data_IF_153590156658
#
_entry.id   IF_153590156658
#
_cell.length_a   1.000
_cell.length_b   1.000
_cell.length_c   1.000
_cell.angle_alpha   90.00
_cell.angle_beta   90.00
_cell.angle_gamma   90.00
#
_symmetry.space_group_name_H-M   'P 1'
#
loop_
_entity.id
_entity.type
_entity.pdbx_description
1 polymer ?
#
# COMPACT_ATOMS: atom_id res chain seq x y z
N UNK A 1 -4.80 -6.85 -23.64
CA UNK A 1 -3.77 -6.53 -22.54
C UNK A 1 -2.60 -8.06 -22.29
N UNK A 2 -1.61 -7.21 -21.75
CA UNK A 2 -0.76 -8.31 -21.12
C UNK A 2 -0.62 -8.87 -19.89
N UNK A 3 -0.42 -9.55 -19.39
CA UNK A 3 -0.08 -10.03 -18.05
C UNK A 3 1.29 -10.04 -18.08
N UNK A 4 1.92 -9.68 -16.69
CA UNK A 4 3.14 -9.83 -16.45
C UNK A 4 3.64 -10.61 -14.76
N UNK A 5 3.30 -11.88 -15.45
CA UNK A 5 4.05 -13.06 -14.08
C UNK A 5 5.08 -13.85 -13.86
N UNK A 6 4.96 -14.10 -12.69
CA UNK A 6 6.40 -14.62 -12.88
C UNK A 6 7.71 -13.63 -11.75
N UNK A 7 7.23 -12.86 -11.60
CA UNK A 7 7.92 -11.86 -10.81
C UNK A 7 6.89 -11.79 -9.59
N UNK A 8 7.75 -11.59 -8.65
CA UNK A 8 7.16 -11.79 -6.74
C UNK A 8 6.89 -12.84 -6.26
N UNK A 9 7.93 -13.99 -6.54
CA UNK A 9 7.74 -14.97 -6.50
C UNK A 9 9.06 -15.76 -4.99
N UNK A 10 9.84 -14.48 -4.81
CA UNK A 10 11.06 -14.77 -3.92
C UNK A 10 12.28 -14.13 -4.49
N UNK A 11 12.24 -13.66 -5.52
CA UNK A 11 13.64 -12.99 -5.90
C UNK A 11 13.69 -11.19 -5.14
N UNK A 12 15.04 -10.98 -5.08
CA UNK A 12 15.48 -9.79 -4.65
C UNK A 12 14.90 -8.81 -5.21
N UNK A 13 13.92 -7.45 -4.93
CA UNK A 13 13.42 -6.42 -5.36
C UNK A 13 14.58 -5.81 -6.51
N UNK A 14 15.71 -5.55 -6.39
CA UNK A 14 16.07 -5.04 -7.55
C UNK A 14 16.52 -5.67 -8.81
N UNK A 15 16.71 -7.12 -8.40
CA UNK A 15 16.17 -8.24 -9.80
C UNK A 15 14.91 -7.99 -10.52
N UNK A 16 13.90 -8.48 -9.47
CA UNK A 16 12.67 -7.91 -9.92
C UNK A 16 12.16 -6.87 -10.74
N UNK A 17 12.98 -5.49 -10.56
CA UNK A 17 12.79 -4.30 -11.15
C UNK A 17 13.49 -4.41 -12.15
N UNK A 18 14.40 -4.98 -12.20
CA UNK A 18 15.61 -4.98 -13.85
C UNK A 18 14.57 -5.74 -14.58
N UNK A 19 14.27 -7.16 -14.39
CA UNK A 19 13.45 -7.77 -15.63
C UNK A 19 12.09 -6.70 -15.41
N UNK A 20 11.57 -6.44 -14.59
CA UNK A 20 10.60 -5.74 -15.04
C UNK A 20 10.39 -4.58 -16.13
N UNK A 21 11.41 -3.44 -15.97
CA UNK A 21 12.12 -2.64 -16.59
C UNK A 21 12.39 -3.01 -17.90
N UNK A 22 13.16 -4.10 -18.32
CA UNK A 22 13.55 -4.83 -19.66
C UNK A 22 12.23 -4.95 -20.13
N UNK A 23 10.94 -5.57 -19.53
CA UNK A 23 10.00 -6.15 -20.04
C UNK A 23 9.06 -5.23 -20.69
N UNK A 24 9.14 -3.97 -19.91
CA UNK A 24 8.32 -3.12 -20.09
C UNK A 24 8.53 -1.97 -21.06
N UNK A 25 10.01 -1.76 -21.35
CA UNK A 25 10.71 -1.39 -23.14
C UNK A 25 9.83 -2.12 -24.29
N UNK A 26 10.20 -3.38 -24.23
CA UNK A 26 9.19 -4.38 -25.16
C UNK A 26 7.85 -4.19 -25.52
N UNK A 27 7.08 -3.91 -24.73
CA UNK A 27 5.49 -4.35 -24.46
C UNK A 27 5.11 -3.41 -25.48
N UNK A 28 3.84 -3.50 -25.65
CA UNK A 28 3.42 -2.60 -26.66
C UNK A 28 2.45 -2.11 -25.80
N UNK A 29 2.33 -0.81 -26.14
CA UNK A 29 2.28 0.96 -25.60
C UNK A 29 0.50 0.84 -25.61
N UNK A 30 0.15 0.70 -26.64
CA UNK A 30 -1.71 0.54 -27.05
C UNK A 30 -2.37 -0.28 -25.95
N UNK A 31 -1.91 -1.32 -25.56
CA UNK A 31 -2.80 -2.40 -24.83
C UNK A 31 -2.14 -2.35 -23.30
N UNK A 32 -3.62 -2.50 -21.97
CA UNK A 32 -3.03 -2.31 -20.82
C UNK A 32 -2.06 -3.71 -20.16
N UNK A 33 -0.61 -3.59 -18.87
CA UNK A 33 0.24 -4.25 -18.69
C UNK A 33 -0.62 -4.33 -17.50
N UNK A 34 -0.31 -5.88 -16.71
CA UNK A 34 -0.67 -6.08 -16.01
C UNK A 34 0.14 -6.70 -14.82
N UNK A 35 0.67 -6.09 -13.84
CA UNK A 35 1.53 -6.84 -13.39
C UNK A 35 0.93 -7.69 -11.92
N UNK A 36 1.24 -8.68 -11.88
CA UNK A 36 0.68 -9.32 -10.84
C UNK A 36 1.50 -10.07 -9.70
N UNK A 37 0.47 -10.00 -8.49
CA UNK A 37 1.05 -10.48 -7.29
C UNK A 37 1.73 -9.46 -6.37
N UNK A 38 2.28 -8.47 -6.94
CA UNK A 38 2.92 -7.41 -6.88
C UNK A 38 2.12 -6.26 -5.52
N UNK A 39 2.89 -6.12 -4.80
CA UNK A 39 1.75 -5.51 -3.77
C UNK A 39 2.13 -4.38 -2.69
N UNK A 40 3.32 -3.49 -2.73
CA UNK A 40 3.17 -2.61 -1.29
C UNK A 40 2.91 -1.50 -2.50
N UNK A 41 2.49 -0.51 -1.56
CA UNK A 41 2.47 0.74 -1.92
C UNK A 41 3.76 1.21 -2.49
N UNK A 42 4.90 0.98 -2.09
CA UNK A 42 5.92 2.05 -2.88
C UNK A 42 6.28 0.94 -4.61
N UNK A 43 6.20 -0.49 -4.25
CA UNK A 43 6.25 -1.44 -5.33
C UNK A 43 5.06 -1.01 -6.65
N UNK A 44 3.77 -0.80 -6.42
CA UNK A 44 3.07 0.43 -7.03
C UNK A 44 3.09 1.25 -7.56
N UNK A 45 3.50 2.07 -6.99
CA UNK A 45 4.22 3.67 -7.33
C UNK A 45 5.52 3.86 -8.14
N UNK A 46 6.43 2.71 -7.87
CA UNK A 46 7.25 2.53 -9.02
C UNK A 46 6.81 1.76 -10.23
N UNK A 47 6.09 0.95 -10.27
CA UNK A 47 5.75 -0.06 -11.37
C UNK A 47 4.62 0.72 -12.07
N UNK A 48 3.90 1.90 -11.37
CA UNK A 48 3.14 2.77 -12.52
C UNK A 48 3.92 3.48 -13.53
N UNK A 49 4.83 4.06 -12.59
CA UNK A 49 5.97 4.86 -13.15
C UNK A 49 7.14 4.34 -14.20
N UNK A 50 6.81 3.05 -14.19
CA UNK A 50 7.17 2.19 -14.85
C UNK A 50 5.98 2.16 -16.74
N UNK A 51 5.09 2.32 -16.55
CA UNK A 51 4.14 2.28 -17.23
C UNK A 51 3.44 0.60 -17.00
N UNK A 52 3.35 0.47 -15.80
CA UNK A 52 1.92 -0.99 -15.54
C UNK A 52 1.07 -0.01 -15.33
N UNK A 53 -0.25 -0.52 -15.45
CA UNK A 53 -1.39 -0.04 -15.28
C UNK A 53 -2.52 -0.61 -14.59
N UNK A 54 -2.54 -2.26 -14.31
CA UNK A 54 -3.12 -3.02 -13.31
C UNK A 54 -2.08 -3.56 -12.24
N UNK A 55 -2.85 -3.77 -11.47
CA UNK A 55 -2.28 -4.95 -10.16
C UNK A 55 -3.23 -5.22 -9.56
N UNK A 56 -2.75 -6.65 -8.82
CA UNK A 56 -3.02 -7.30 -7.66
C UNK A 56 -2.36 -7.99 -6.67
N UNK A 57 -2.86 -7.86 -5.13
CA UNK A 57 -2.25 -8.47 -4.61
C UNK A 57 -3.67 -8.63 -3.03
N UNK A 58 -3.35 -9.87 -2.54
CA UNK A 58 -3.56 -10.15 -0.60
C UNK A 58 -3.04 -9.24 0.08
N UNK A 59 -1.72 -8.51 -0.07
CA UNK A 59 -1.04 -7.84 0.70
C UNK A 59 -2.02 -7.12 1.98
N UNK A 60 -3.02 -5.87 0.86
CA UNK A 60 -3.69 -5.34 1.98
C UNK A 60 -4.15 -5.83 2.83
N UNK A 61 -4.88 -7.10 2.57
CA UNK A 61 -5.72 -7.52 3.90
C UNK A 61 -5.51 -8.12 4.32
N UNK A 62 -4.54 -9.17 4.16
CA UNK A 62 -3.54 -10.34 4.85
C UNK A 62 -2.81 -9.30 6.02
N UNK A 63 -2.26 -8.21 5.41
CA UNK A 63 -1.73 -6.93 6.47
C UNK A 63 -2.26 -7.06 7.43
N UNK A 64 -3.47 -6.46 6.70
CA UNK A 64 -4.75 -5.79 7.84
C UNK A 64 -5.03 -6.77 8.92
N UNK A 65 -5.05 -8.12 8.64
CA UNK A 65 -5.92 -9.22 9.49
C UNK A 65 -4.54 -9.58 10.56
N UNK A 66 -3.37 -9.21 10.22
CA UNK A 66 -2.10 -9.43 11.07
C UNK A 66 -1.22 -7.91 11.54
N UNK A 67 -2.29 -6.99 11.57
CA UNK A 67 -2.48 -5.84 12.45
C UNK A 67 -1.03 -4.86 12.04
N UNK A 68 -0.93 -4.97 10.20
CA UNK A 68 0.13 -4.21 9.67
C UNK A 68 -1.03 -3.20 8.77
N UNK A 69 -1.08 -2.20 9.07
CA UNK A 69 -1.59 -1.00 8.91
C UNK A 69 -0.78 0.22 7.66
N UNK A 70 -1.47 0.43 6.75
CA UNK A 70 -0.42 1.30 5.76
C UNK A 70 -0.92 2.97 5.96
N UNK A 71 -0.23 3.76 6.27
CA UNK A 71 -1.04 5.22 6.64
C UNK A 71 -0.14 6.37 5.97
N UNK A 72 -0.12 7.31 5.78
CA UNK A 72 -0.10 8.65 5.19
C UNK A 72 1.72 8.92 5.85
N UNK A 73 1.96 7.84 7.16
CA UNK A 73 3.19 7.99 7.74
C UNK A 73 4.11 7.02 7.93
N UNK A 74 3.90 5.71 6.42
CA UNK A 74 4.59 4.70 6.93
C UNK A 74 3.68 3.47 7.73
N UNK A 75 4.02 2.66 7.89
CA UNK A 75 2.89 1.47 8.87
C UNK A 75 3.21 1.31 10.23
N UNK A 76 1.78 1.08 10.75
CA UNK A 76 1.32 0.92 11.88
C UNK A 76 0.90 -0.14 12.28
N UNK A 77 2.09 -0.76 12.77
CA UNK A 77 1.87 -2.28 13.91
C UNK A 77 1.00 -2.06 14.93
N UNK A 78 0.11 -2.40 14.66
CA UNK A 78 -1.27 -2.05 15.82
C UNK A 78 -1.09 -2.53 17.04
N UNK A 79 -0.50 -3.79 17.37
CA UNK A 79 -0.04 -4.54 18.42
C UNK A 79 0.62 -3.51 19.28
N UNK A 80 1.65 -2.74 18.90
CA UNK A 80 2.86 -1.82 19.72
C UNK A 80 2.11 -1.31 20.80
N UNK A 81 2.85 -1.19 22.26
CA UNK A 81 1.99 -1.13 23.24
C UNK A 81 1.92 0.36 23.13
N UNK A 82 2.76 1.22 22.72
CA UNK A 82 2.59 2.66 22.69
C UNK A 82 1.27 3.13 21.99
N UNK A 83 0.50 2.49 21.45
CA UNK A 83 -0.89 2.85 21.00
C UNK A 83 -2.03 2.81 22.09
N UNK A 84 -1.95 1.96 23.08
CA UNK A 84 -2.79 1.30 24.43
C UNK A 84 -3.21 2.73 24.84
N UNK A 85 -3.07 3.76 25.01
CA UNK A 85 -3.89 4.98 25.50
C UNK A 85 -3.84 6.00 24.31
N UNK A 86 -3.95 6.21 22.88
CA UNK A 86 -3.68 6.74 21.51
C UNK A 86 -5.03 6.85 21.47
N UNK A 87 -5.67 7.79 21.63
CA UNK A 87 -7.13 8.38 21.45
C UNK A 87 -7.10 9.12 19.90
N UNK A 88 -5.88 9.17 19.69
CA UNK A 88 -6.13 9.63 17.45
C UNK A 88 -6.52 8.82 16.91
N UNK A 89 -7.13 9.13 15.39
CA UNK A 89 -7.05 8.52 14.42
C UNK A 89 -5.56 7.78 13.71
N UNK A 90 -6.05 6.36 13.56
CA UNK A 90 -5.20 5.71 12.77
C UNK A 90 -4.04 6.27 11.66
N UNK A 91 -4.99 7.09 11.06
CA UNK A 91 -4.25 8.14 9.59
C UNK A 91 -4.95 9.20 9.68
N UNK A 92 -4.03 10.28 9.74
CA UNK A 92 -5.03 11.67 10.25
C UNK A 92 -5.08 12.36 8.94
N UNK A 93 -5.03 11.56 7.18
CA UNK A 93 -5.15 12.01 6.61
C UNK A 93 -5.77 11.22 5.77
N UNK A 94 -6.40 10.23 6.28
CA UNK A 94 -6.83 9.32 6.00
C UNK A 94 -8.94 9.44 5.91
N UNK A 95 -10.00 9.57 5.24
CA UNK A 95 -11.46 9.73 5.34
C UNK A 95 -12.32 8.06 5.70
N UNK A 96 -11.58 7.69 5.58
CA UNK A 96 -11.95 6.01 5.81
C UNK A 96 -13.40 5.72 7.18
N UNK A 97 -14.05 4.78 7.00
CA UNK A 97 -15.09 4.85 8.14
C UNK A 97 -14.32 4.43 9.58
N UNK A 98 -12.97 3.45 9.31
CA UNK A 98 -12.11 3.54 10.66
C UNK A 98 -12.03 4.41 10.73
N UNK A 99 -10.89 5.60 10.33
CA UNK A 99 -10.06 6.72 10.49
C UNK A 99 -11.48 7.80 11.27
N UNK A 100 -12.71 7.59 10.47
CA UNK A 100 -13.19 8.54 11.00
C UNK A 100 -14.28 8.44 12.45
N UNK A 101 -13.92 6.83 12.60
CA UNK A 101 -15.27 6.23 13.93
C UNK A 101 -14.26 5.86 15.21
N UNK A 102 -12.89 5.14 14.73
CA UNK A 102 -12.36 4.74 15.46
C UNK A 102 -10.78 5.23 16.05
N UNK A 103 -10.54 5.12 17.11
CA UNK A 103 -8.74 5.81 17.71
C UNK A 103 -8.09 3.93 17.99
N UNK A 104 -6.67 4.62 17.83
CA UNK A 104 -5.76 3.57 17.72
C UNK A 104 -5.53 2.66 19.21
N UNK A 105 -6.17 3.33 19.77
CA UNK A 105 -6.21 2.88 21.43
C UNK A 105 -7.32 1.51 21.21
N UNK A 106 -8.15 1.76 20.81
CA UNK A 106 -9.55 0.78 20.48
C UNK A 106 -9.36 -0.05 19.14
N UNK A 107 -8.75 0.30 18.11
CA UNK A 107 -8.36 -0.53 17.67
C UNK A 107 -7.19 -2.15 17.83
N UNK A 108 -6.54 -1.59 18.47
CA UNK A 108 -5.21 -2.07 19.49
C UNK A 108 -6.12 -2.71 20.84
N UNK A 109 -6.89 -2.62 21.14
CA UNK A 109 -8.24 -3.51 22.20
C UNK A 109 -8.74 -4.16 21.67
N UNK A 110 -8.83 -4.06 20.55
CA UNK A 110 -9.92 -4.70 19.27
C UNK A 110 -8.79 -6.59 19.04
N UNK A 111 -7.70 -5.98 18.55
CA UNK A 111 -6.88 -6.66 17.92
C UNK A 111 -6.40 -7.93 19.22
N UNK A 112 -6.22 -7.15 20.53
CA UNK A 112 -5.50 -7.85 21.44
C UNK A 112 -6.37 -8.61 22.23
N UNK A 113 -7.79 -8.59 21.70
CA UNK A 113 -8.81 -9.04 22.37
C UNK A 113 -9.43 -10.13 21.14
N UNK A 114 -8.51 -10.42 19.87
CA UNK A 114 -9.19 -11.28 19.04
C UNK A 114 -10.51 -11.53 18.42
N UNK A 115 -10.68 -9.83 18.64
CA UNK A 115 -12.38 -9.66 18.41
C UNK A 115 -12.24 -9.54 16.78
N UNK A 116 -13.17 -10.00 15.48
CA UNK A 116 -13.45 -9.66 14.51
C UNK A 116 -13.75 -8.84 13.99
N UNK A 117 -14.38 -7.86 14.64
CA UNK A 117 -14.62 -6.21 14.44
C UNK A 117 -12.67 -5.70 13.96
N UNK A 118 -11.64 -5.84 14.83
CA UNK A 118 -10.21 -5.29 14.65
C UNK A 118 -10.03 -5.10 13.26
N UNK A 119 -9.72 -6.80 12.62
CA UNK A 119 -9.71 -6.91 11.80
C UNK A 119 -10.39 -6.37 10.15
N UNK A 120 -11.67 -6.68 10.47
CA UNK A 120 -12.99 -5.74 9.64
C UNK A 120 -12.22 -4.34 9.41
N UNK A 121 -12.47 -3.40 10.20
CA UNK A 121 -12.15 -2.55 10.57
C UNK A 121 -10.62 -2.00 9.82
N UNK A 122 -9.16 -2.86 10.37
CA UNK A 122 -8.13 -2.80 9.83
C UNK A 122 -8.09 -2.92 8.05
N UNK A 123 -9.15 -3.79 7.72
CA UNK A 123 -9.43 -3.78 5.92
C UNK A 123 -9.93 -3.44 5.51
N UNK A 124 -10.78 -2.40 5.81
CA UNK A 124 -11.68 -1.24 5.38
C UNK A 124 -10.51 -0.22 4.86
N UNK A 125 -9.51 -0.13 6.09
CA UNK A 125 -8.49 1.10 5.99
C UNK A 125 -7.81 0.89 4.92
N UNK A 126 -6.98 -0.47 5.16
CA UNK A 126 -5.93 -0.28 3.87
C UNK A 126 -6.62 -0.73 2.80
N UNK A 127 -7.33 -1.34 2.05
CA UNK A 127 -8.13 -1.33 1.09
C UNK A 127 -8.44 0.48 0.54
N UNK A 128 -9.20 1.51 1.39
CA UNK A 128 -9.55 2.29 1.25
C UNK A 128 -7.80 3.57 0.79
N UNK A 129 -6.87 2.91 1.38
CA UNK A 129 -5.29 3.59 1.58
C UNK A 129 -5.16 3.41 0.17
N UNK A 130 -5.37 1.71 -0.35
CA UNK A 130 -4.39 1.47 -1.47
C UNK A 130 -5.16 2.06 -2.86
N UNK A 131 -6.63 2.50 -2.52
CA UNK A 131 -7.65 3.26 -3.69
C UNK A 131 -7.05 4.56 -3.41
N UNK A 132 -6.21 4.84 -3.11
CA UNK A 132 -6.06 6.55 -2.38
C UNK A 132 -4.45 6.55 -3.01
N UNK A 133 -3.87 5.45 -2.75
CA UNK A 133 -2.76 5.76 -3.65
C UNK A 133 -2.76 5.63 -5.44
N UNK A 134 -3.36 4.76 -5.74
CA UNK A 134 -4.02 4.73 -7.21
C UNK A 134 -4.63 5.78 -7.61
N UNK A 135 -5.42 6.28 -7.07
CA UNK A 135 -5.81 8.00 -7.75
C UNK A 135 -5.13 9.15 -7.38
N UNK A 136 -4.38 9.04 -6.24
CA UNK A 136 -3.22 10.28 -6.70
C UNK A 136 -2.10 9.19 -7.85
N UNK A 137 -1.60 8.47 -8.24
CA UNK A 137 -1.18 8.46 -9.19
C UNK A 137 -1.36 8.82 -10.16
N UNK A 138 -2.65 8.82 -10.59
CA UNK A 138 -3.78 8.85 -11.78
C UNK A 138 -3.91 10.44 -11.66
N UNK A 139 -4.30 10.92 -10.41
CA UNK A 139 -4.44 12.43 -10.79
C UNK A 139 -2.68 13.31 -11.10
N UNK A 140 -1.51 12.53 -10.81
CA UNK A 140 -0.34 12.70 -10.91
C UNK A 140 0.27 12.80 -12.38
N UNK A 141 -0.47 11.55 -13.22
CA UNK A 141 -0.23 11.17 -14.58
C UNK A 141 -1.09 12.73 -15.47
N UNK A 142 -2.28 12.62 -14.97
CA UNK A 142 -3.12 13.73 -15.36
C UNK A 142 -2.27 15.39 -15.10
N UNK A 143 -1.64 15.37 -14.02
CA UNK A 143 -1.05 17.21 -13.73
C UNK A 143 0.64 17.01 -13.99
N UNK A 144 0.93 15.95 -14.80
CA UNK A 144 2.11 15.77 -14.79
C UNK A 144 3.52 15.52 -13.90
N UNK A 145 2.45 15.51 -12.61
CA UNK A 145 4.01 15.36 -11.60
C UNK A 145 3.90 14.10 -10.59
N UNK A 146 3.82 13.20 -11.66
CA UNK A 146 3.54 11.39 -11.36
C UNK A 146 5.38 11.67 -10.36
N UNK A 147 6.04 11.62 -10.69
CA UNK A 147 7.73 11.52 -9.98
C UNK A 147 7.56 11.87 -8.52
N UNK A 148 7.10 13.05 -8.50
CA UNK A 148 6.60 14.07 -7.35
C UNK A 148 5.78 12.81 -6.48
N UNK A 149 5.11 12.76 -6.93
CA UNK A 149 4.43 11.88 -5.73
C UNK A 149 4.53 10.56 -5.61
N UNK A 150 5.52 10.15 -6.72
CA UNK A 150 6.17 8.78 -6.38
C UNK A 150 7.10 9.10 -5.83
N UNK A 151 8.35 9.97 -5.63
CA UNK A 151 8.93 10.46 -3.96
C UNK A 151 8.29 10.33 -3.21
N UNK A 152 7.57 11.21 -2.94
CA UNK A 152 6.69 11.45 -1.92
C UNK A 152 6.25 10.10 -0.99
N UNK A 153 5.96 9.17 -2.02
CA UNK A 153 5.47 7.77 -1.22
C UNK A 153 6.63 7.47 -0.87
N UNK A 154 7.88 7.23 -1.89
CA UNK A 154 9.18 6.57 -1.38
C UNK A 154 9.24 7.18 0.21
N UNK A 155 9.38 8.41 0.14
CA UNK A 155 10.22 8.99 1.38
C UNK A 155 9.32 8.23 2.44
N UNK A 156 7.53 8.44 2.24
CA UNK A 156 6.98 7.87 3.42
C UNK A 156 7.21 6.35 3.63
N UNK A 157 8.32 5.85 2.65
CA UNK A 157 8.31 4.18 3.23
C UNK A 157 10.00 4.19 3.44
N UNK A 158 11.00 5.39 2.69
CA UNK A 158 12.58 4.89 2.97
C UNK A 158 12.56 4.57 4.65
N UNK A 159 11.72 5.09 5.61
CA UNK A 159 12.48 4.84 7.06
C UNK A 159 12.79 3.46 7.27
N UNK A 160 13.59 3.03 8.26
CA UNK A 160 13.54 1.76 8.80
C UNK A 160 12.17 2.16 9.95
N UNK A 161 11.63 0.91 10.01
CA UNK A 161 10.80 0.41 11.02
C UNK A 161 11.19 0.93 12.25
N UNK A 162 11.46 1.62 12.55
CA UNK A 162 11.95 1.82 14.09
C UNK A 162 11.49 2.82 14.51
N UNK A 163 10.37 1.52 15.71
CA UNK A 163 10.68 2.30 17.51
C UNK A 163 9.72 0.77 18.04
#
# INVERSE_FOLDING_TARGET
>A
GYAIGGLAVGEPQAERDRVLWRLLVEMPADRPRYLMGVGTPLDIAEAVLAGVDMFDCVMPTRHARNGHLFTSRGVVKIRNSRYTSDSTALDPDCSCYTCRHYSLAYLRHLEKCGEMLGPRLATIHNLHYYQRVMRDLRRGIDAGDLETRVAAIRDCFAAPASA
#
